data_IF_932418685989
#
_entry.id   IF_932418685989
#
_cell.length_a   1.000
_cell.length_b   1.000
_cell.length_c   1.000
_cell.angle_alpha   90.00
_cell.angle_beta   90.00
_cell.angle_gamma   90.00
#
_symmetry.space_group_name_H-M   'P 1'
#
loop_
_entity.id
_entity.type
_entity.pdbx_description
1 polymer ?
#
# COMPACT_ATOMS: atom_id res chain seq x y z
N UNK A 1 8.66 -14.01 -23.18
CA UNK A 1 7.75 -14.25 -22.59
C UNK A 1 7.22 -13.47 -21.52
N UNK A 2 6.00 -12.05 -21.98
CA UNK A 2 6.12 -11.05 -20.78
C UNK A 2 5.18 -11.78 -19.57
N UNK A 3 5.18 -12.15 -18.30
CA UNK A 3 4.94 -12.93 -17.39
C UNK A 3 3.49 -11.95 -17.10
N UNK A 4 2.65 -12.78 -16.28
CA UNK A 4 1.28 -11.90 -16.21
C UNK A 4 1.50 -11.02 -14.95
N UNK A 5 0.94 -9.85 -14.98
CA UNK A 5 0.89 -8.79 -13.69
C UNK A 5 0.38 -10.14 -12.48
N UNK A 6 0.95 -10.02 -11.31
CA UNK A 6 0.43 -10.80 -10.02
C UNK A 6 0.93 -9.63 -9.07
N UNK A 7 -0.62 -9.55 -8.28
CA UNK A 7 -0.73 -8.92 -7.01
C UNK A 7 0.34 -9.12 -6.06
N UNK A 8 1.26 -8.29 -5.10
CA UNK A 8 2.10 -9.45 -4.09
C UNK A 8 2.32 -8.27 -3.07
N UNK A 9 1.51 -8.95 -2.21
CA UNK A 9 1.29 -8.78 -0.65
C UNK A 9 2.29 -8.86 0.28
N UNK A 10 2.59 -7.80 0.91
CA UNK A 10 4.01 -8.57 1.84
C UNK A 10 3.73 -8.92 3.20
N UNK A 11 3.64 -9.72 3.52
CA UNK A 11 3.76 -10.12 5.62
C UNK A 11 4.45 -9.60 5.63
N UNK A 12 4.45 -8.65 7.02
CA UNK A 12 5.62 -7.93 8.32
C UNK A 12 4.94 -7.96 9.59
N UNK A 13 5.79 -7.90 10.39
CA UNK A 13 5.25 -8.00 11.87
C UNK A 13 4.84 -6.67 12.40
N UNK A 14 3.79 -6.42 13.10
CA UNK A 14 3.60 -5.41 13.46
C UNK A 14 3.86 -5.55 14.99
N UNK A 15 4.38 -4.21 15.23
CA UNK A 15 4.75 -3.43 17.18
C UNK A 15 3.82 -4.08 17.84
N UNK A 16 2.35 -3.58 17.52
CA UNK A 16 1.20 -3.37 18.32
C UNK A 16 0.16 -3.94 17.47
N UNK A 17 -1.09 -4.30 17.97
CA UNK A 17 -2.56 -3.72 17.76
C UNK A 17 -3.24 -2.81 17.63
N UNK A 18 -3.65 -2.34 16.58
CA UNK A 18 -5.08 -1.03 16.53
C UNK A 18 -6.48 -1.77 16.39
N UNK A 19 -7.13 -1.06 17.17
CA UNK A 19 -8.26 -1.26 16.73
C UNK A 19 -9.04 -1.07 15.57
N UNK A 20 -9.53 -2.08 14.56
CA UNK A 20 -10.07 -2.34 13.77
C UNK A 20 -9.05 -2.41 12.48
N UNK A 21 -7.54 -2.66 12.62
CA UNK A 21 -6.51 -2.84 12.01
C UNK A 21 -6.53 -4.03 12.39
N UNK A 22 -5.88 -5.04 11.36
CA UNK A 22 -5.20 -6.25 11.03
C UNK A 22 -3.90 -6.67 10.95
N UNK A 23 -2.98 -5.29 10.54
CA UNK A 23 -1.74 -5.20 10.19
C UNK A 23 -1.93 -5.51 8.45
N UNK A 24 -0.78 -6.30 8.22
CA UNK A 24 -0.55 -7.07 6.86
C UNK A 24 -1.71 -8.04 6.33
N UNK A 25 -2.81 -8.24 7.09
CA UNK A 25 -3.74 -8.90 6.79
C UNK A 25 -4.96 -8.45 6.60
N UNK A 26 -4.75 -6.92 6.91
CA UNK A 26 -5.95 -5.85 6.77
C UNK A 26 -6.77 -6.35 5.22
N UNK A 27 -8.12 -6.98 5.11
CA UNK A 27 -8.80 -7.02 3.98
C UNK A 27 -8.22 -8.10 2.71
N UNK A 28 -7.69 -8.70 3.49
CA UNK A 28 -6.68 -9.58 2.89
C UNK A 28 -8.07 -10.79 2.60
N UNK A 29 -7.83 -11.56 1.28
CA UNK A 29 -7.64 -11.65 0.08
C UNK A 29 -8.16 -10.71 -0.97
N UNK A 30 -9.29 -10.16 -0.44
CA UNK A 30 -10.45 -9.40 -0.81
C UNK A 30 -9.93 -8.26 -1.70
N UNK A 31 -9.06 -7.08 -1.14
CA UNK A 31 -8.53 -6.39 -1.76
C UNK A 31 -7.60 -6.68 -3.04
N UNK A 32 -6.67 -7.86 -2.66
CA UNK A 32 -5.77 -7.99 -3.83
C UNK A 32 -6.55 -8.91 -5.39
N UNK A 33 -7.89 -9.61 -4.91
CA UNK A 33 -8.43 -9.99 -5.94
C UNK A 33 -9.11 -9.00 -6.68
N UNK A 34 -9.87 -8.26 -5.61
CA UNK A 34 -11.15 -7.02 -6.60
C UNK A 34 -9.90 -5.77 -7.21
N UNK A 35 -8.41 -5.90 -6.69
CA UNK A 35 -7.40 -4.79 -7.40
C UNK A 35 -7.38 -5.27 -9.03
N UNK A 36 -7.00 -6.74 -8.90
CA UNK A 36 -6.38 -7.96 -10.17
C UNK A 36 -8.33 -7.34 -11.10
N UNK A 37 -9.03 -7.74 -10.83
CA UNK A 37 -10.05 -7.69 -11.36
C UNK A 37 -10.72 -6.32 -11.95
N UNK A 38 -10.04 -5.33 -11.56
CA UNK A 38 -10.02 -4.00 -12.06
C UNK A 38 -9.67 -3.81 -12.88
N UNK A 39 -7.99 -3.67 -12.33
CA UNK A 39 -6.26 -3.64 -13.37
C UNK A 39 -6.83 -4.52 -14.80
N UNK A 40 -7.77 -6.00 -14.76
CA UNK A 40 -7.80 -6.19 -16.06
C UNK A 40 -9.09 -5.66 -16.75
N UNK A 41 -10.12 -5.17 -16.19
CA UNK A 41 -11.21 -4.74 -17.00
C UNK A 41 -10.91 -3.46 -17.02
N UNK A 42 -9.73 -2.29 -16.63
CA UNK A 42 -9.47 -0.89 -17.10
C UNK A 42 -8.59 -0.97 -18.13
N UNK A 43 -7.52 -1.91 -18.16
CA UNK A 43 -6.35 -1.83 -18.63
C UNK A 43 -6.05 -3.01 -19.67
N UNK A 44 -5.02 -2.95 -20.24
CA UNK A 44 -4.75 -3.95 -21.35
C UNK A 44 -3.59 -5.05 -20.60
N UNK A 45 -3.46 -4.54 -19.29
CA UNK A 45 -2.44 -5.33 -19.00
C UNK A 45 -2.91 -7.03 -18.45
N UNK A 46 -2.59 -7.92 -19.00
CA UNK A 46 -2.43 -8.92 -18.60
C UNK A 46 -2.18 -9.49 -16.95
N UNK A 47 -3.41 -10.08 -16.60
CA UNK A 47 -3.14 -10.66 -15.17
C UNK A 47 -3.42 -11.70 -14.86
N UNK A 48 -2.75 -12.77 -14.35
CA UNK A 48 -2.44 -14.03 -13.85
C UNK A 48 -3.64 -13.93 -13.30
N UNK A 49 -4.60 -15.57 -13.85
CA UNK A 49 -5.23 -15.98 -12.70
C UNK A 49 -4.80 -17.74 -12.83
N UNK A 50 -5.65 -18.31 -11.68
CA UNK A 50 -5.53 -19.48 -11.05
C UNK A 50 -6.42 -20.40 -11.66
N UNK A 51 -5.78 -21.83 -11.49
CA UNK A 51 -6.88 -22.87 -12.01
C UNK A 51 -8.50 -23.05 -11.42
N UNK A 52 -8.74 -21.99 -10.58
CA UNK A 52 -10.17 -21.77 -10.40
C UNK A 52 -11.12 -20.78 -10.74
N UNK A 53 -10.20 -19.91 -11.85
CA UNK A 53 -10.22 -18.63 -12.18
C UNK A 53 -10.22 -17.07 -11.28
N UNK A 54 -9.86 -17.57 -10.39
CA UNK A 54 -9.53 -16.51 -9.13
C UNK A 54 -8.18 -15.87 -9.77
N UNK A 55 -8.18 -14.21 -9.46
CA UNK A 55 -6.86 -13.20 -9.45
C UNK A 55 -5.79 -13.98 -8.75
N UNK A 56 -4.58 -14.20 -9.72
CA UNK A 56 -3.49 -14.63 -8.91
C UNK A 56 -2.52 -13.59 -8.08
N UNK A 57 -2.87 -13.75 -6.74
CA UNK A 57 -1.98 -13.02 -5.96
C UNK A 57 -1.12 -13.81 -4.95
N UNK A 58 0.16 -13.45 -4.57
CA UNK A 58 1.20 -14.01 -3.69
C UNK A 58 1.28 -13.34 -2.33
N UNK A 59 1.62 -14.07 -1.60
CA UNK A 59 2.02 -12.91 -0.02
C UNK A 59 3.64 -13.37 -0.10
N UNK A 60 4.22 -12.58 0.57
CA UNK A 60 5.78 -12.72 0.61
C UNK A 60 6.33 -12.16 1.84
N UNK A 61 7.57 -12.49 2.58
CA UNK A 61 8.04 -11.72 3.51
C UNK A 61 8.84 -11.06 2.64
N UNK A 62 10.00 -9.85 3.00
CA UNK A 62 10.76 -8.75 2.70
C UNK A 62 11.97 -9.67 2.34
N UNK A 63 11.93 -10.69 3.55
CA UNK A 63 13.35 -11.55 3.11
C UNK A 63 13.12 -12.88 2.34
N UNK A 64 12.27 -13.14 1.50
CA UNK A 64 12.24 -14.14 0.50
C UNK A 64 13.21 -13.63 -0.61
N UNK A 65 13.60 -14.80 -1.10
CA UNK A 65 14.48 -14.71 -2.49
C UNK A 65 13.71 -14.39 -3.16
N UNK A 66 12.25 -14.62 -3.51
CA UNK A 66 11.78 -14.28 -4.81
C UNK A 66 11.24 -13.02 -4.60
N UNK A 67 11.39 -11.91 -3.89
CA UNK A 67 10.92 -10.57 -3.39
C UNK A 67 11.38 -9.97 -5.25
N UNK A 68 12.04 -10.25 -5.29
CA UNK A 68 12.72 -9.48 -6.69
C UNK A 68 12.31 -9.99 -7.76
N UNK A 69 11.62 -11.36 -7.98
CA UNK A 69 10.77 -11.31 -9.13
C UNK A 69 9.50 -10.57 -9.32
N UNK A 70 8.95 -9.95 -8.36
CA UNK A 70 7.73 -9.28 -8.68
C UNK A 70 8.35 -7.96 -8.08
N UNK A 71 8.27 -7.25 -9.57
CA UNK A 71 8.22 -5.49 -9.45
C UNK A 71 7.27 -5.00 -8.81
N UNK A 72 6.10 -5.06 -8.49
CA UNK A 72 5.07 -4.45 -7.60
C UNK A 72 4.74 -4.85 -6.36
N UNK A 73 4.87 -4.74 -5.13
CA UNK A 73 4.53 -4.78 -3.91
C UNK A 73 3.49 -4.11 -3.13
N UNK A 74 2.96 -4.73 -1.96
CA UNK A 74 1.52 -3.95 -1.35
C UNK A 74 1.97 -4.50 0.18
N UNK A 75 2.10 -3.38 1.07
CA UNK A 75 1.45 -3.22 2.21
C UNK A 75 0.54 -2.70 2.84
N UNK A 76 -0.47 -2.65 3.79
CA UNK A 76 -2.03 -2.42 4.12
C UNK A 76 -1.13 -2.26 5.48
N UNK A 77 -1.93 -1.07 6.22
CA UNK A 77 -2.09 -0.72 7.57
C UNK A 77 -0.67 -1.05 8.63
N UNK A 78 0.65 -0.05 7.46
CA UNK A 78 1.40 0.13 7.95
C UNK A 78 1.90 0.74 9.31
N UNK A 79 0.38 1.58 9.57
CA UNK A 79 0.80 2.09 10.53
C UNK A 79 1.41 1.55 12.23
N UNK A 80 1.15 -0.34 12.17
CA UNK A 80 1.84 -0.78 13.02
C UNK A 80 3.30 -1.68 12.61
N UNK A 81 3.60 -1.58 11.29
CA UNK A 81 4.89 -2.11 10.93
C UNK A 81 5.93 -2.05 11.76
N UNK A 82 6.45 -3.21 11.70
CA UNK A 82 8.00 -3.15 12.35
C UNK A 82 9.07 -4.16 11.27
N UNK A 83 9.97 -3.72 10.91
CA UNK A 83 10.70 -3.71 10.24
C UNK A 83 12.21 -3.80 10.87
N UNK A 84 12.64 -5.07 11.28
CA UNK A 84 14.17 -5.76 11.28
C UNK A 84 15.37 -4.74 10.80
N UNK A 85 16.38 -4.97 11.24
CA UNK A 85 17.71 -4.14 9.72
C UNK A 85 17.24 -4.92 8.45
N UNK A 86 17.64 -6.71 8.56
CA UNK A 86 17.36 -7.16 7.00
C UNK A 86 16.75 -6.96 6.74
N UNK A 87 15.29 -6.90 7.32
CA UNK A 87 14.27 -6.68 6.40
C UNK A 87 14.19 -5.25 5.67
N UNK A 88 14.95 -4.18 6.64
CA UNK A 88 15.26 -2.61 6.19
C UNK A 88 16.01 -2.92 4.76
N UNK A 89 16.73 -3.45 5.03
CA UNK A 89 18.00 -3.50 4.09
C UNK A 89 17.51 -3.97 2.74
N UNK A 90 16.59 -5.28 2.64
CA UNK A 90 16.39 -6.05 1.99
C UNK A 90 15.45 -4.95 1.19
N UNK A 91 14.64 -4.18 1.98
CA UNK A 91 13.37 -3.18 1.07
C UNK A 91 13.83 -2.31 0.89
N UNK A 92 15.19 -1.52 1.12
CA UNK A 92 15.60 -0.51 0.31
C UNK A 92 16.37 -1.13 -0.85
N UNK A 93 16.90 -2.10 -1.03
CA UNK A 93 17.71 -2.68 -1.93
C UNK A 93 16.62 -3.12 -2.93
N UNK A 94 15.20 -3.23 -2.42
CA UNK A 94 14.50 -3.96 -3.80
C UNK A 94 14.09 -2.23 -4.62
N UNK A 95 13.39 -1.09 -3.65
CA UNK A 95 13.06 -0.14 -4.28
C UNK A 95 14.42 1.01 -5.10
N UNK A 96 15.82 0.62 -4.42
CA UNK A 96 16.98 1.40 -5.28
C UNK A 96 17.10 0.80 -6.26
N UNK A 97 16.48 -1.13 -6.46
CA UNK A 97 16.53 -1.64 -8.36
C UNK A 97 15.63 -1.38 -9.00
N UNK A 98 14.19 -0.19 -8.81
CA UNK A 98 13.58 -0.09 -9.08
C UNK A 98 12.24 -0.81 -9.04
N UNK A 99 12.01 -1.63 -7.69
CA UNK A 99 10.82 -1.77 -7.21
C UNK A 99 9.62 -1.10 -6.68
N UNK A 100 8.47 -1.37 -7.20
CA UNK A 100 7.21 -0.04 -6.58
C UNK A 100 7.09 -0.62 -5.54
N UNK A 101 6.82 0.30 -4.53
CA UNK A 101 6.05 0.14 -2.94
C UNK A 101 4.61 0.52 -2.89
N UNK A 102 3.88 0.06 -2.88
CA UNK A 102 2.23 1.12 -2.76
C UNK A 102 1.59 0.92 -1.30
N UNK A 103 1.53 1.46 -0.40
CA UNK A 103 1.14 1.38 0.85
C UNK A 103 -0.47 2.51 0.96
N UNK A 104 -1.25 1.56 1.60
CA UNK A 104 -2.13 2.38 2.33
C UNK A 104 -3.12 1.98 3.70
N UNK A 105 -4.08 2.13 4.09
CA UNK A 105 -4.80 2.05 5.21
C UNK A 105 -4.35 1.73 6.05
N UNK A 106 -3.60 3.22 7.05
CA UNK A 106 -3.38 3.62 8.00
C UNK A 106 -3.90 5.22 8.54
N UNK A 107 -4.11 5.47 9.92
CA UNK A 107 -4.52 5.71 10.47
C UNK A 107 -3.48 7.05 11.16
N UNK A 108 -4.10 8.15 11.28
CA UNK A 108 -3.18 9.12 12.18
C UNK A 108 -2.31 9.48 12.23
N UNK A 109 -1.64 10.38 12.80
CA UNK A 109 -0.20 11.19 13.19
C UNK A 109 0.60 10.05 13.87
N UNK A 110 0.33 9.04 14.58
CA UNK A 110 0.89 8.03 15.25
C UNK A 110 0.91 7.21 14.07
N UNK A 111 0.08 6.42 13.16
CA UNK A 111 0.63 5.85 12.05
C UNK A 111 1.32 6.28 11.28
N UNK A 112 0.98 7.22 10.63
CA UNK A 112 2.25 8.23 9.93
C UNK A 112 3.99 8.22 10.62
N UNK A 113 3.74 8.68 11.48
CA UNK A 113 5.14 8.34 12.55
C UNK A 113 5.87 7.43 12.55
N UNK A 114 4.96 6.49 12.59
CA UNK A 114 5.46 5.02 12.83
C UNK A 114 5.98 4.61 11.32
N UNK A 115 4.98 4.85 10.33
CA UNK A 115 5.28 4.65 8.48
C UNK A 115 6.74 4.89 8.77
N UNK A 116 6.69 6.07 8.73
CA UNK A 116 8.38 7.16 8.63
C UNK A 116 9.68 6.80 9.12
N UNK A 117 9.13 6.49 10.35
CA UNK A 117 10.57 5.79 11.35
C UNK A 117 10.88 4.31 10.63
N UNK A 118 9.91 3.60 10.12
CA UNK A 118 10.41 2.22 9.80
C UNK A 118 10.92 2.32 7.86
N UNK A 119 10.31 2.93 6.81
CA UNK A 119 10.86 3.16 5.99
C UNK A 119 11.69 3.72 5.88
N UNK A 120 12.36 5.02 6.62
CA UNK A 120 13.50 5.55 6.93
C UNK A 120 14.72 4.68 6.93
N UNK A 121 14.65 3.71 7.64
CA UNK A 121 15.21 2.96 7.89
C UNK A 121 16.06 2.15 6.35
N UNK A 122 14.69 1.84 5.41
CA UNK A 122 15.06 1.37 4.44
C UNK A 122 15.94 2.23 3.59
N UNK A 123 14.91 3.54 3.49
CA UNK A 123 15.32 4.61 2.48
C UNK A 123 15.64 5.92 3.76
N UNK A 124 16.67 6.60 3.95
CA UNK A 124 16.70 7.59 4.99
C UNK A 124 16.21 9.02 4.34
N UNK A 125 15.68 9.46 4.60
CA UNK A 125 15.01 10.68 4.30
C UNK A 125 15.59 11.57 4.23
N UNK A 126 16.97 11.70 4.43
CA UNK A 126 17.87 12.96 3.83
C UNK A 126 18.32 13.07 2.55
N UNK A 127 18.45 11.85 1.70
CA UNK A 127 18.22 11.17 0.25
C UNK A 127 17.33 10.88 -0.52
N UNK A 128 16.18 10.32 0.27
CA UNK A 128 14.72 9.75 -0.62
C UNK A 128 13.22 10.68 0.39
N UNK A 129 13.54 12.04 0.38
CA UNK A 129 12.38 12.89 0.79
C UNK A 129 10.90 12.63 0.25
N UNK A 130 9.95 12.54 1.60
CA UNK A 130 8.67 12.06 0.49
C UNK A 130 8.07 13.67 0.67
N UNK A 131 7.54 13.35 -0.58
CA UNK A 131 6.51 14.89 -0.57
C UNK A 131 5.17 14.28 -1.34
N UNK A 132 4.27 15.80 -1.72
CA UNK A 132 2.70 15.58 -2.07
C UNK A 132 3.32 15.42 -3.78
N UNK A 133 2.63 14.82 -4.36
CA UNK A 133 2.12 14.79 -5.87
C UNK A 133 1.40 15.85 -6.34
N UNK A 134 1.77 16.76 -7.16
CA UNK A 134 0.95 17.69 -7.94
C UNK A 134 0.39 17.18 -8.32
N UNK A 135 -1.25 17.56 -8.51
CA UNK A 135 -2.65 17.63 -9.14
C UNK A 135 -2.31 17.69 -10.92
N UNK A 136 -0.97 18.25 -11.18
CA UNK A 136 -0.35 18.38 -12.90
C UNK A 136 -0.09 17.59 -13.21
N UNK A 137 0.31 16.28 -12.20
CA UNK A 137 1.11 15.46 -12.34
C UNK A 137 0.12 13.89 -13.38
N UNK A 138 0.95 13.12 -14.47
CA UNK A 138 -0.09 12.32 -14.95
C UNK A 138 -0.34 11.06 -14.39
N UNK A 139 -0.29 10.75 -13.17
CA UNK A 139 -0.78 9.49 -12.45
C UNK A 139 -1.94 10.37 -12.25
N UNK A 140 -2.83 11.45 -12.01
CA UNK A 140 -4.02 11.81 -11.38
C UNK A 140 -5.07 11.70 -12.67
N UNK A 141 -4.60 11.00 -13.99
CA UNK A 141 -5.29 11.34 -15.54
C UNK A 141 -4.67 10.03 -15.43
N UNK A 142 -4.42 8.75 -15.17
CA UNK A 142 -4.05 7.25 -16.14
C UNK A 142 -4.94 7.01 -16.28
N UNK A 143 -6.73 6.94 -16.10
CA UNK A 143 -7.84 5.81 -15.79
C UNK A 143 -8.59 6.91 -15.77
N UNK A 144 -8.76 7.60 -14.66
CA UNK A 144 -9.69 8.56 -14.42
C UNK A 144 -9.01 10.30 -13.81
N UNK A 145 -9.57 11.40 -14.19
CA UNK A 145 -9.30 12.85 -13.94
C UNK A 145 -9.51 12.66 -11.97
N UNK A 146 -8.33 12.78 -11.60
CA UNK A 146 -8.38 13.40 -10.31
C UNK A 146 -8.30 14.44 -9.76
N UNK A 147 -9.60 15.13 -9.18
CA UNK A 147 -9.46 16.53 -9.06
C UNK A 147 -9.17 16.84 -7.37
N UNK A 148 -8.96 16.27 -6.55
CA UNK A 148 -8.83 16.39 -5.37
C UNK A 148 -8.42 14.85 -4.54
N UNK A 149 -7.71 14.91 -3.93
CA UNK A 149 -7.33 13.90 -3.04
C UNK A 149 -8.20 12.86 -2.00
N UNK A 150 -8.88 12.36 -2.55
CA UNK A 150 -9.73 11.31 -1.93
C UNK A 150 -9.32 10.94 -0.31
N UNK A 151 -10.39 11.43 0.61
CA UNK A 151 -10.33 10.59 1.98
C UNK A 151 -11.68 9.38 1.69
N UNK A 152 -11.46 7.93 1.97
CA UNK A 152 -12.28 7.33 1.82
C UNK A 152 -11.73 6.90 3.25
N UNK A 153 -12.47 6.99 4.07
CA UNK A 153 -12.41 6.30 5.81
C UNK A 153 -12.77 4.83 5.82
N UNK A 154 -12.99 4.49 6.97
CA UNK A 154 -13.58 3.01 6.85
C UNK A 154 -14.82 3.29 7.45
N UNK A 155 -16.20 2.40 6.91
CA UNK A 155 -17.36 2.34 7.25
C UNK A 155 -18.13 2.12 8.47
N UNK A 156 -17.04 2.18 9.35
CA UNK A 156 -17.25 2.01 10.93
C UNK A 156 -17.10 4.05 11.16
N UNK A 157 -15.81 4.45 10.63
CA UNK A 157 -15.60 5.75 11.11
C UNK A 157 -17.01 6.47 10.24
N UNK A 158 -17.34 6.30 9.10
CA UNK A 158 -18.18 7.19 8.62
C UNK A 158 -19.59 7.09 9.21
N UNK A 159 -19.78 5.86 9.64
CA UNK A 159 -21.03 5.84 10.60
C UNK A 159 -21.25 6.29 11.85
N UNK A 160 -20.32 6.25 12.48
CA UNK A 160 -19.99 7.20 14.17
C UNK A 160 -19.73 8.55 13.83
N UNK A 161 -19.32 8.72 12.79
CA UNK A 161 -19.82 10.68 11.97
C UNK A 161 -21.50 10.70 11.88
N UNK A 162 -21.83 10.04 11.93
CA UNK A 162 -23.43 10.36 11.13
C UNK A 162 -23.02 11.01 9.44
N UNK A 163 -22.31 9.91 8.52
CA UNK A 163 -21.59 10.49 7.13
C UNK A 163 -21.20 12.17 7.58
N UNK A 164 -21.08 12.62 8.17
CA UNK A 164 -20.11 13.81 8.30
C UNK A 164 -18.71 13.88 7.99
N UNK A 165 -17.69 12.71 8.45
CA UNK A 165 -16.38 13.33 8.26
C UNK A 165 -16.01 12.24 7.68
N UNK A 166 -15.36 12.30 6.66
CA UNK A 166 -14.34 11.43 5.71
C UNK A 166 -12.65 11.67 6.40
N UNK A 167 -12.16 12.58 7.11
CA UNK A 167 -10.80 12.36 7.03
C UNK A 167 -10.64 12.36 9.08
N UNK A 168 -9.98 12.10 9.78
CA UNK A 168 -9.33 12.21 10.88
C UNK A 168 -9.57 13.46 11.57
N UNK A 169 -9.98 13.40 12.87
CA UNK A 169 -9.50 14.56 13.93
C UNK A 169 -7.75 15.47 13.98
N UNK A 170 -8.30 16.64 13.70
CA UNK A 170 -7.32 17.14 13.41
C UNK A 170 -6.36 17.97 12.02
N UNK A 171 -7.02 16.65 11.27
CA UNK A 171 -6.31 17.03 9.69
C UNK A 171 -7.29 17.35 8.85
N UNK A 172 -7.01 18.16 8.42
CA UNK A 172 -7.44 19.27 6.74
C UNK A 172 -7.02 18.08 5.47
N UNK A 173 -8.18 17.98 4.32
CA UNK A 173 -7.72 17.46 3.74
C UNK A 173 -6.44 17.26 2.69
N UNK A 174 -5.78 18.56 2.85
CA UNK A 174 -4.41 18.93 2.87
C UNK A 174 -2.96 18.52 2.87
N UNK A 175 -3.44 18.05 4.10
CA UNK A 175 -2.10 17.29 5.24
C UNK A 175 -2.31 15.84 5.36
N UNK A 176 -1.71 15.36 3.76
CA UNK A 176 -1.52 14.24 3.50
C UNK A 176 0.20 13.71 4.41
#
# INVERSE_FOLDING_TARGET
EHRAFTFSRILYESDRREPGGQGWYTDYPTADQNLMIRLSEMTTTKVGFDKYDEPDHVVLRLTDEKLFDYPFIFMSDVGTLWLDDLEASRLGDYLRKGGFLWVDDFWGPHAWTQWMTQIGKALPSGEYPVFDIPFEHPIHRVVYTVNEIPQIPSIQHWRRSGGRTTSERGRRSEEV
#
